data_IF_347102494634
#
_entry.id   IF_347102494634
#
_cell.length_a   1.000
_cell.length_b   1.000
_cell.length_c   1.000
_cell.angle_alpha   90.00
_cell.angle_beta   90.00
_cell.angle_gamma   90.00
#
_symmetry.space_group_name_H-M   'P 1'
#
loop_
_entity.id
_entity.type
_entity.pdbx_description
1 polymer ?
#
# COMPACT_ATOMS: atom_id res chain seq x y z
N UNK A 1 5.74 23.23 4.39
CA UNK A 1 6.31 24.57 3.70
C UNK A 1 7.78 24.59 3.69
N UNK A 2 7.95 25.80 2.83
CA UNK A 2 9.35 25.55 2.47
C UNK A 2 10.59 26.37 3.73
N UNK A 3 9.86 26.50 4.91
CA UNK A 3 10.47 27.27 5.68
C UNK A 3 10.77 26.37 6.80
N UNK A 4 9.99 24.79 6.58
CA UNK A 4 10.13 24.15 7.52
C UNK A 4 11.11 23.13 7.34
N UNK A 5 11.89 23.35 5.80
CA UNK A 5 12.81 22.70 5.48
C UNK A 5 14.24 22.43 6.11
N UNK A 6 14.67 21.15 6.36
CA UNK A 6 16.19 21.24 6.96
C UNK A 6 17.03 21.74 6.19
N UNK A 7 17.87 22.63 6.95
CA UNK A 7 19.27 23.21 5.98
C UNK A 7 20.36 22.70 5.14
N UNK A 8 20.33 21.29 5.62
CA UNK A 8 20.75 20.02 4.43
C UNK A 8 19.95 19.53 3.63
N UNK A 9 18.99 19.66 3.47
CA UNK A 9 18.08 19.50 2.52
C UNK A 9 18.34 20.74 1.16
N UNK A 10 17.94 21.67 1.72
CA UNK A 10 18.33 23.09 0.78
C UNK A 10 19.23 23.01 0.38
N UNK A 11 20.60 22.23 0.83
CA UNK A 11 22.00 22.33 0.36
C UNK A 11 22.59 21.74 -0.64
N UNK A 12 21.05 19.90 -0.38
CA UNK A 12 21.34 18.54 -1.46
C UNK A 12 20.52 18.94 -2.67
N UNK A 13 19.75 20.07 -2.49
CA UNK A 13 18.54 20.54 -3.93
C UNK A 13 19.17 21.31 -5.01
N UNK A 14 19.58 20.82 -6.14
CA UNK A 14 19.94 21.99 -7.02
C UNK A 14 18.60 22.96 -7.64
N UNK A 15 18.02 23.03 -6.94
CA UNK A 15 16.95 23.64 -6.84
C UNK A 15 15.61 23.43 -6.81
N UNK A 16 14.60 24.44 -5.88
CA UNK A 16 13.73 24.11 -5.28
C UNK A 16 12.42 24.97 -5.97
N UNK A 17 11.23 24.55 -6.13
CA UNK A 17 10.50 25.19 -6.59
C UNK A 17 8.97 25.21 -5.65
N UNK A 18 8.58 26.84 -5.04
CA UNK A 18 7.26 25.93 -4.10
C UNK A 18 6.15 26.32 -4.65
N UNK A 19 5.40 25.81 -4.25
CA UNK A 19 3.97 25.28 -5.47
C UNK A 19 2.95 25.92 -4.06
N UNK A 20 1.53 25.83 -4.28
CA UNK A 20 1.10 26.54 -3.15
C UNK A 20 -0.05 25.44 -2.82
N UNK A 21 -0.48 24.70 -3.46
CA UNK A 21 -0.76 23.40 -3.47
C UNK A 21 -0.11 22.49 -4.51
N UNK A 22 -0.26 20.99 -4.08
CA UNK A 22 -0.10 19.70 -4.87
C UNK A 22 -1.19 19.16 -5.33
N UNK A 23 -2.53 19.75 -5.12
CA UNK A 23 -3.71 19.70 -6.17
C UNK A 23 -4.21 20.64 -7.24
N UNK A 24 -3.62 21.27 -7.00
CA UNK A 24 -3.43 22.25 -8.42
C UNK A 24 -2.90 21.79 -9.70
N UNK A 25 -3.01 20.49 -10.39
CA UNK A 25 -2.43 19.66 -11.37
C UNK A 25 -1.93 20.87 -12.86
N UNK A 26 -2.72 22.26 -12.91
CA UNK A 26 -1.89 23.32 -13.49
C UNK A 26 -0.92 24.16 -13.27
N UNK A 27 -0.67 23.95 -11.76
CA UNK A 27 0.61 24.21 -11.29
C UNK A 27 1.63 23.34 -11.48
N UNK A 28 1.62 22.34 -11.11
CA UNK A 28 2.25 21.08 -11.11
C UNK A 28 2.76 21.02 -12.41
N UNK A 29 2.17 20.95 -13.70
CA UNK A 29 2.33 21.09 -15.09
C UNK A 29 3.34 22.31 -15.19
N UNK A 30 3.12 23.73 -14.80
CA UNK A 30 4.20 24.45 -15.26
C UNK A 30 5.63 24.09 -14.35
N UNK A 31 5.36 23.70 -13.04
CA UNK A 31 6.61 23.37 -12.67
C UNK A 31 7.57 22.49 -13.33
N UNK A 32 7.37 21.29 -13.82
CA UNK A 32 7.72 20.24 -14.90
C UNK A 32 7.89 21.26 -15.99
N UNK A 33 6.97 22.20 -16.51
CA UNK A 33 7.68 22.87 -17.57
C UNK A 33 8.44 23.72 -17.17
N UNK A 34 8.92 24.59 -16.43
CA UNK A 34 9.87 25.23 -16.09
C UNK A 34 11.44 24.37 -15.89
N UNK A 35 11.23 23.35 -15.33
CA UNK A 35 11.94 22.60 -14.74
C UNK A 35 12.56 22.30 -16.15
N UNK A 36 12.08 21.31 -16.95
CA UNK A 36 12.16 21.07 -18.64
C UNK A 36 12.37 21.99 -19.24
N UNK A 37 12.17 22.93 -19.35
CA UNK A 37 13.17 24.29 -20.21
C UNK A 37 14.11 24.69 -19.41
N UNK A 38 14.65 24.67 -18.37
CA UNK A 38 15.72 25.18 -17.67
C UNK A 38 17.13 23.75 -17.65
N UNK A 39 16.69 22.84 -17.37
CA UNK A 39 17.39 21.54 -17.79
C UNK A 39 17.92 20.51 -18.29
N UNK A 40 16.19 20.61 -19.20
CA UNK A 40 16.29 19.03 -20.25
C UNK A 40 14.91 18.71 -19.90
N UNK A 41 15.19 17.49 -20.61
CA UNK A 41 14.05 16.35 -20.00
C UNK A 41 14.14 15.68 -18.89
N UNK A 42 12.90 15.90 -17.71
CA UNK A 42 12.96 15.31 -16.95
C UNK A 42 13.18 13.58 -16.53
N UNK A 43 14.10 13.20 -15.98
CA UNK A 43 14.40 11.39 -15.99
C UNK A 43 13.12 11.00 -14.54
N UNK A 44 13.17 11.75 -14.03
CA UNK A 44 12.26 10.99 -12.73
C UNK A 44 11.27 12.22 -12.25
N UNK A 45 9.95 11.47 -11.31
CA UNK A 45 8.99 12.29 -10.67
C UNK A 45 8.79 11.26 -10.08
N UNK A 46 8.65 11.68 -8.59
CA UNK A 46 8.50 10.43 -7.19
C UNK A 46 8.31 11.81 -6.16
N UNK A 47 7.43 11.52 -5.63
CA UNK A 47 6.60 12.02 -3.89
C UNK A 47 6.93 11.15 -3.21
N UNK A 48 7.31 9.72 -2.97
CA UNK A 48 7.31 8.59 -2.13
C UNK A 48 6.23 8.85 -1.57
N UNK A 49 5.26 9.00 -1.78
CA UNK A 49 3.84 9.55 -0.94
C UNK A 49 2.71 9.01 -1.36
N UNK A 50 1.86 7.83 -1.12
CA UNK A 50 0.89 6.83 -1.24
C UNK A 50 -0.24 8.45 -1.91
N UNK A 51 -0.26 9.50 -1.22
CA UNK A 51 -1.77 10.52 -1.82
C UNK A 51 -1.67 10.90 -2.93
N UNK A 52 0.05 10.69 -3.44
CA UNK A 52 0.21 11.43 -4.52
C UNK A 52 0.78 10.66 -5.85
N UNK A 53 0.51 9.45 -5.98
CA UNK A 53 0.57 8.67 -6.70
C UNK A 53 -0.33 9.03 -8.01
N UNK A 54 -1.37 9.02 -8.20
CA UNK A 54 -2.10 9.60 -9.42
C UNK A 54 -1.44 10.99 -9.66
N UNK A 55 -1.06 11.50 -8.94
CA UNK A 55 -0.38 13.45 -9.45
C UNK A 55 0.87 12.51 -10.63
N UNK A 56 1.69 11.81 -9.40
CA UNK A 56 2.94 11.53 -9.47
C UNK A 56 2.65 10.49 -11.10
N UNK A 57 1.85 9.81 -11.63
CA UNK A 57 1.71 8.92 -12.67
C UNK A 57 1.25 9.14 -14.00
N UNK A 58 0.57 10.59 -13.79
CA UNK A 58 -0.18 11.84 -14.88
C UNK A 58 0.87 12.08 -15.29
N UNK A 59 1.95 13.43 -14.08
CA UNK A 59 3.13 14.42 -14.52
C UNK A 59 3.74 13.24 -15.51
N UNK A 60 4.33 11.99 -15.32
CA UNK A 60 5.08 11.40 -15.61
C UNK A 60 4.41 10.77 -17.35
N UNK A 61 3.62 10.66 -17.29
CA UNK A 61 2.56 10.33 -18.87
C UNK A 61 2.87 11.87 -19.79
N UNK A 62 2.39 12.98 -19.10
CA UNK A 62 2.40 14.32 -19.70
C UNK A 62 3.64 14.54 -20.19
N UNK A 63 4.64 14.34 -19.06
CA UNK A 63 5.90 14.98 -19.73
C UNK A 63 6.83 13.90 -20.44
N UNK A 64 6.35 12.60 -20.47
CA UNK A 64 6.95 11.61 -21.25
C UNK A 64 7.98 11.04 -20.27
N UNK A 65 8.11 10.67 -19.17
CA UNK A 65 8.94 9.83 -18.19
C UNK A 65 8.77 8.99 -17.87
N UNK A 66 9.66 7.80 -18.15
CA UNK A 66 9.56 6.28 -18.11
C UNK A 66 9.84 6.08 -17.25
N UNK A 67 10.47 6.03 -16.27
CA UNK A 67 10.75 6.02 -14.95
C UNK A 67 9.39 6.01 -13.84
N UNK A 68 9.18 4.85 -13.39
CA UNK A 68 7.85 4.44 -12.47
C UNK A 68 6.30 4.00 -13.07
N UNK A 69 5.31 3.77 -12.67
CA UNK A 69 3.97 3.73 -12.96
C UNK A 69 3.58 4.52 -13.65
N UNK A 70 2.75 4.43 -15.14
CA UNK A 70 2.04 5.33 -15.58
C UNK A 70 0.75 5.66 -15.23
N UNK A 71 -0.23 6.50 -15.32
CA UNK A 71 -1.82 6.34 -15.14
C UNK A 71 -2.27 5.46 -15.53
N UNK A 72 -2.06 4.59 -16.25
CA UNK A 72 -3.06 3.29 -16.46
C UNK A 72 -2.45 2.22 -15.78
N UNK A 73 -1.55 2.15 -15.15
CA UNK A 73 -0.90 1.07 -14.22
C UNK A 73 -1.18 1.57 -12.68
N UNK A 74 -1.69 2.66 -12.57
CA UNK A 74 -1.65 3.27 -10.84
C UNK A 74 -2.53 2.12 -10.38
N UNK A 75 -4.22 1.84 -10.93
CA UNK A 75 -4.69 1.19 -10.60
C UNK A 75 -4.65 -0.18 -9.97
N UNK A 76 -3.26 -0.71 -10.08
CA UNK A 76 -2.67 -2.04 -10.11
C UNK A 76 -1.81 -2.25 -8.69
N UNK A 77 -1.84 -0.53 -7.83
CA UNK A 77 -1.24 -0.25 -6.52
C UNK A 77 -2.37 0.29 -5.71
N UNK A 78 -3.36 0.55 -6.39
CA UNK A 78 -4.19 1.05 -5.47
C UNK A 78 -5.78 0.03 -4.87
N UNK A 79 -5.83 -0.62 -5.92
CA UNK A 79 -6.77 -1.52 -5.82
C UNK A 79 -6.76 -2.78 -5.59
N UNK A 80 -6.96 -2.92 -3.79
CA UNK A 80 -6.82 -3.87 -3.21
C UNK A 80 -6.99 -5.70 -4.06
N UNK A 81 -8.39 -5.69 -4.41
CA UNK A 81 -8.37 -6.48 -5.23
C UNK A 81 -7.22 -6.93 -6.02
N UNK A 82 -7.17 -6.00 -6.99
CA UNK A 82 -6.46 -5.94 -8.11
C UNK A 82 -4.79 -6.22 -7.84
N UNK A 83 -4.23 -5.88 -6.39
CA UNK A 83 -3.26 -6.26 -5.75
C UNK A 83 -3.08 -7.66 -5.35
N UNK A 84 -4.10 -8.14 -4.92
CA UNK A 84 -4.02 -9.81 -4.68
C UNK A 84 -4.15 -10.60 -5.45
N UNK A 85 -4.47 -10.34 -6.99
CA UNK A 85 -4.46 -11.03 -7.98
C UNK A 85 -2.55 -11.19 -8.47
N UNK A 86 -2.43 -10.27 -8.08
CA UNK A 86 -0.41 -9.95 -8.33
C UNK A 86 -0.06 -10.76 -7.61
N UNK A 87 -0.06 -10.55 -6.36
CA UNK A 87 0.11 -11.63 -4.98
C UNK A 87 -0.09 -13.07 -5.37
N UNK A 88 -1.03 -13.63 -5.65
CA UNK A 88 -1.40 -15.07 -6.04
C UNK A 88 -0.80 -15.87 -7.01
N UNK A 89 -0.05 -14.64 -8.46
CA UNK A 89 0.15 -15.35 -9.45
C UNK A 89 1.91 -15.39 -9.41
N UNK A 90 2.16 -14.03 -8.27
CA UNK A 90 3.50 -14.86 -7.66
C UNK A 90 3.79 -15.37 -6.51
N UNK A 91 2.78 -16.50 -6.33
CA UNK A 91 2.61 -17.39 -5.38
C UNK A 91 2.59 -16.81 -3.79
N UNK A 92 2.68 -15.18 -3.53
CA UNK A 92 2.89 -14.46 -1.74
C UNK A 92 1.56 -14.95 -1.30
N UNK A 93 1.98 -15.80 -0.13
CA UNK A 93 0.33 -15.74 0.47
C UNK A 93 -0.45 -14.61 0.83
N UNK A 94 -1.88 -14.49 0.57
CA UNK A 94 -3.01 -13.53 0.88
C UNK A 94 -4.14 -14.45 1.36
N UNK A 95 -4.23 -13.35 2.63
CA UNK A 95 -6.02 -13.53 2.96
C UNK A 95 -6.67 -13.82 1.78
N UNK A 96 -7.53 -14.81 1.96
CA UNK A 96 -9.01 -14.88 1.15
C UNK A 96 -10.22 -14.10 0.93
N UNK A 97 -10.48 -13.92 0.10
CA UNK A 97 -11.20 -12.20 0.16
C UNK A 97 -12.47 -12.67 -1.23
N UNK A 98 -13.38 -11.48 -1.11
CA UNK A 98 -13.92 -10.98 -2.31
C UNK A 98 -14.75 -9.80 -2.48
N UNK A 99 -14.79 -9.12 -3.74
CA UNK A 99 -15.20 -7.99 -3.92
C UNK A 99 -17.02 -7.89 -3.72
N UNK A 100 -17.72 -6.94 -2.92
CA UNK A 100 -18.61 -7.07 -2.75
C UNK A 100 -19.85 -6.53 -3.66
N UNK A 101 -20.16 -7.25 -4.62
CA UNK A 101 -21.23 -6.21 -5.35
C UNK A 101 -22.75 -6.72 -4.70
N UNK A 102 -23.12 -7.54 -4.06
CA UNK A 102 -24.35 -8.20 -2.95
C UNK A 102 -23.70 -7.96 -1.85
N UNK A 103 -24.88 -8.09 -0.92
CA UNK A 103 -24.73 -8.84 0.62
C UNK A 103 -24.79 -10.15 0.26
N UNK A 104 -25.46 -10.67 -0.55
CA UNK A 104 -25.34 -12.29 -0.69
C UNK A 104 -23.82 -13.05 -1.03
N UNK A 105 -23.51 -11.99 -2.05
CA UNK A 105 -21.82 -12.20 -2.07
C UNK A 105 -20.82 -12.50 -0.77
N UNK A 106 -21.39 -11.21 0.04
CA UNK A 106 -20.62 -11.40 1.61
C UNK A 106 -20.96 -12.74 2.56
N UNK A 107 -22.30 -12.61 2.58
CA UNK A 107 -22.66 -13.82 3.13
C UNK A 107 -22.10 -15.32 2.32
N UNK A 108 -21.80 -15.74 1.63
CA UNK A 108 -21.62 -17.40 0.99
C UNK A 108 -20.14 -16.85 1.13
N UNK A 109 -19.63 -15.89 1.44
CA UNK A 109 -17.83 -16.30 1.14
C UNK A 109 -17.75 -15.93 2.93
N UNK A 110 -18.68 -15.37 3.98
CA UNK A 110 -18.83 -16.12 5.10
C UNK A 110 -18.90 -17.28 5.38
N UNK A 111 -19.99 -18.29 4.84
CA UNK A 111 -19.95 -19.39 5.12
C UNK A 111 -18.75 -19.99 4.72
N UNK A 112 -18.22 -19.93 3.53
CA UNK A 112 -16.90 -20.42 2.84
C UNK A 112 -15.67 -20.36 4.12
N UNK A 113 -15.25 -19.08 4.60
CA UNK A 113 -14.15 -18.85 5.29
C UNK A 113 -14.33 -18.72 7.11
N UNK A 114 -15.74 -18.90 7.34
CA UNK A 114 -15.89 -18.40 9.26
C UNK A 114 -15.84 -16.92 9.03
N UNK A 115 -15.77 -16.45 10.31
CA UNK A 115 -15.76 -15.01 10.94
C UNK A 115 -14.59 -14.92 11.79
N UNK A 116 -13.91 -14.29 12.83
CA UNK A 116 -14.36 -13.03 12.06
C UNK A 116 -13.76 -12.65 10.21
N UNK A 117 -14.15 -11.34 9.96
CA UNK A 117 -13.80 -11.13 8.85
C UNK A 117 -13.29 -9.18 8.63
N UNK A 118 -12.68 -8.87 7.79
CA UNK A 118 -12.60 -7.43 7.98
C UNK A 118 -13.23 -6.84 6.34
N UNK A 119 -13.89 -5.66 6.14
CA UNK A 119 -14.94 -5.07 5.63
C UNK A 119 -14.16 -4.02 5.49
N UNK A 120 -13.17 -3.54 3.68
CA UNK A 120 -12.76 -2.37 3.88
C UNK A 120 -13.40 -1.84 2.57
N UNK A 121 -12.76 -0.72 2.07
CA UNK A 121 -12.89 -0.02 1.31
C UNK A 121 -11.96 -0.82 -0.11
N UNK A 122 -12.45 -1.05 -1.87
CA UNK A 122 -11.23 -1.60 -2.43
C UNK A 122 -10.26 -0.45 -2.97
N UNK A 123 -10.18 0.62 -2.54
CA UNK A 123 -9.56 1.58 -2.89
C UNK A 123 -9.84 2.58 -1.51
N UNK A 124 -8.49 3.47 -1.44
CA UNK A 124 -8.23 3.92 -0.21
C UNK A 124 -7.19 3.55 0.79
N UNK A 125 -6.36 4.75 1.24
CA UNK A 125 -5.59 4.65 2.50
C UNK A 125 -5.93 4.62 3.87
N UNK A 126 -4.84 4.17 5.00
CA UNK A 126 -5.31 4.23 6.46
C UNK A 126 -5.82 3.06 6.58
N UNK A 127 -6.84 3.31 7.87
CA UNK A 127 -7.49 1.83 8.30
C UNK A 127 -9.12 3.06 8.32
N UNK A 128 -9.78 3.96 7.19
CA UNK A 128 -10.92 4.48 7.09
C UNK A 128 -11.78 3.57 6.50
N UNK A 129 -12.59 3.54 7.36
CA UNK A 129 -13.83 2.51 6.67
C UNK A 129 -13.72 0.81 6.32
N UNK A 130 -13.06 0.58 7.88
CA UNK A 130 -12.23 -0.52 7.84
C UNK A 130 -12.99 -1.35 8.97
N UNK A 131 -13.87 -2.50 9.01
CA UNK A 131 -14.50 -3.10 9.82
C UNK A 131 -14.35 -4.19 10.37
N UNK A 132 -14.02 -4.86 11.45
CA UNK A 132 -14.11 -5.70 11.63
C UNK A 132 -15.40 -6.69 12.04
N UNK A 133 -15.62 -7.55 11.09
CA UNK A 133 -17.04 -8.17 10.88
C UNK A 133 -17.37 -9.47 11.71
N UNK A 134 -18.02 -9.71 13.13
CA UNK A 134 -18.25 -11.14 14.14
C UNK A 134 -19.28 -11.73 13.53
N UNK A 135 -20.22 -11.73 13.07
CA UNK A 135 -21.35 -12.30 12.47
C UNK A 135 -22.49 -11.87 11.24
N UNK A 136 -23.30 -12.19 10.98
CA UNK A 136 -24.11 -12.13 9.72
C UNK A 136 -24.85 -10.39 10.00
N UNK A 137 -25.04 -10.43 11.38
CA UNK A 137 -25.99 -9.80 11.42
C UNK A 137 -24.82 -8.11 11.03
N UNK A 138 -23.97 -8.16 11.76
CA UNK A 138 -23.10 -6.88 11.71
C UNK A 138 -22.54 -7.05 9.79
N UNK A 139 -22.39 -8.00 9.32
CA UNK A 139 -22.22 -7.87 7.77
C UNK A 139 -23.18 -7.16 6.89
N UNK A 140 -24.32 -7.53 7.66
CA UNK A 140 -25.91 -6.93 6.64
C UNK A 140 -25.59 -4.95 7.17
N UNK A 141 -25.54 -4.68 8.11
CA UNK A 141 -25.74 -3.55 8.81
C UNK A 141 -24.21 -2.74 8.23
N UNK A 142 -23.20 -3.25 8.37
CA UNK A 142 -22.18 -2.66 7.60
C UNK A 142 -22.15 -2.37 5.53
N UNK A 143 -22.67 -3.47 5.63
CA UNK A 143 -22.78 -3.40 3.96
C UNK A 143 -23.88 -2.31 3.56
N UNK A 144 -24.73 -2.60 4.52
CA UNK A 144 -26.19 -1.02 4.29
C UNK A 144 -25.73 0.37 3.80
N UNK A 145 -24.59 0.73 5.12
CA UNK A 145 -24.27 1.47 5.85
C UNK A 145 -23.23 2.25 4.62
N UNK A 146 -22.36 0.79 3.63
CA UNK A 146 -21.43 1.23 2.59
C UNK A 146 -21.38 1.02 1.14
N UNK A 147 -23.04 0.85 0.92
CA UNK A 147 -23.43 0.30 -0.61
C UNK A 147 -22.75 1.20 -1.41
N UNK A 148 -22.73 2.35 -1.05
CA UNK A 148 -22.28 3.50 -2.52
C UNK A 148 -21.15 3.27 -2.43
N UNK A 149 -19.98 2.48 -2.14
CA UNK A 149 -18.53 2.02 -2.03
C UNK A 149 -18.23 0.60 -2.33
N UNK A 150 -17.47 0.47 -3.49
CA UNK A 150 -16.53 -0.83 -3.76
C UNK A 150 -16.30 -1.42 -2.23
N UNK A 151 -16.37 -2.47 -1.90
CA UNK A 151 -15.70 -2.69 -0.48
C UNK A 151 -15.07 -4.40 -1.30
N UNK A 152 -14.22 -4.49 -0.03
CA UNK A 152 -13.33 -5.76 -0.40
C UNK A 152 -14.14 -6.80 1.07
N UNK A 153 -14.29 -7.53 1.00
CA UNK A 153 -14.55 -8.88 2.52
C UNK A 153 -13.18 -9.31 1.87
N UNK A 154 -12.60 -9.62 3.47
CA UNK A 154 -11.41 -10.51 3.83
C UNK A 154 -11.60 -11.31 4.81
N UNK A 155 -10.66 -12.50 4.45
CA UNK A 155 -10.56 -13.38 6.20
C UNK A 155 -9.76 -12.72 6.99
N UNK A 156 -9.72 -12.33 8.50
CA UNK A 156 -9.29 -11.80 8.99
C UNK A 156 -8.44 -12.68 9.49
N UNK A 157 -7.13 -11.78 9.62
CA UNK A 157 -5.64 -12.60 9.86
C UNK A 157 -5.43 -12.17 11.23
N UNK A 158 -4.96 -12.76 11.71
CA UNK A 158 -5.07 -12.35 13.86
C UNK A 158 -3.48 -12.68 13.46
N UNK A 159 -2.48 -11.73 14.09
CA UNK A 159 -1.01 -11.61 13.45
C UNK A 159 -0.75 -10.40 14.06
N UNK A 160 0.75 -10.53 14.08
CA UNK A 160 1.44 -9.01 14.14
C UNK A 160 1.47 -7.98 12.91
N UNK A 161 1.41 -6.62 12.26
CA UNK A 161 1.43 -6.43 11.24
C UNK A 161 3.20 -5.66 11.78
N UNK A 162 3.45 -5.93 10.13
CA UNK A 162 4.74 -5.29 10.12
C UNK A 162 5.12 -5.20 8.66
N UNK A 163 6.45 -4.06 8.22
CA UNK A 163 6.82 -3.53 6.96
C UNK A 163 8.02 -4.06 6.50
N UNK A 164 7.95 -3.94 5.05
CA UNK A 164 9.58 -4.68 4.79
C UNK A 164 9.43 -3.09 3.80
N UNK A 165 10.64 -2.27 3.88
CA UNK A 165 10.90 -1.38 3.28
C UNK A 165 12.05 -1.26 2.82
N UNK A 166 12.13 -0.72 1.59
CA UNK A 166 13.75 -0.92 0.83
C UNK A 166 13.57 0.13 -0.12
N UNK A 167 14.82 -0.11 -1.13
CA UNK A 167 15.67 0.52 -2.56
C UNK A 167 15.27 -1.19 -3.68
N UNK A 168 15.02 -1.13 -4.63
CA UNK A 168 14.95 -2.21 -5.76
C UNK A 168 15.97 -1.29 -6.84
N UNK A 169 17.03 -2.02 -7.66
CA UNK A 169 17.66 -1.11 -8.75
C UNK A 169 16.59 -1.42 -10.54
N UNK A 170 17.21 -1.54 -11.32
CA UNK A 170 16.76 -1.12 -12.70
C UNK A 170 16.21 -2.30 -13.06
N UNK A 171 16.86 -3.44 -12.63
CA UNK A 171 16.18 -5.02 -13.02
C UNK A 171 14.89 -4.98 -11.50
N UNK A 172 14.47 -4.79 -10.75
CA UNK A 172 13.78 -4.73 -9.61
C UNK A 172 14.55 -6.14 -8.31
N UNK A 173 15.89 -5.84 -8.45
CA UNK A 173 16.55 -6.58 -7.68
C UNK A 173 16.95 -5.99 -6.36
N UNK A 174 16.50 -6.22 -4.73
CA UNK A 174 16.75 -5.47 -3.56
C UNK A 174 18.31 -5.18 -3.44
N UNK A 175 17.90 -3.89 -3.26
CA UNK A 175 19.12 -3.17 -3.14
C UNK A 175 20.00 -2.61 -1.47
N UNK A 176 19.32 -2.46 -0.95
CA UNK A 176 18.33 -2.52 0.35
C UNK A 176 16.81 -3.15 0.82
N UNK A 177 16.97 -3.60 2.36
CA UNK A 177 16.08 -4.14 3.21
C UNK A 177 16.23 -3.49 4.78
N UNK A 178 14.85 -3.11 5.17
CA UNK A 178 14.63 -3.04 6.29
C UNK A 178 13.19 -3.56 7.37
N UNK A 179 13.31 -3.90 8.27
CA UNK A 179 11.50 -4.28 8.55
C UNK A 179 11.37 -3.21 9.78
N UNK A 180 10.10 -2.73 9.95
CA UNK A 180 9.44 -1.80 11.08
C UNK A 180 8.60 -2.91 11.37
N UNK A 181 8.81 -3.17 12.68
CA UNK A 181 7.60 -3.87 13.86
C UNK A 181 6.90 -3.24 14.40
N UNK A 182 5.92 -3.32 14.86
CA UNK A 182 4.61 -2.64 14.83
C UNK A 182 4.64 -3.39 16.26
N UNK A 183 4.45 -2.76 17.84
CA UNK A 183 3.95 -2.94 18.73
C UNK A 183 2.43 -2.83 18.94
N UNK A 184 1.63 -3.67 19.27
CA UNK A 184 0.73 -3.11 19.33
C UNK A 184 -0.39 -3.52 17.85
N UNK A 185 -1.70 -3.42 18.28
CA UNK A 185 -2.47 -3.64 16.65
C UNK A 185 -2.95 -2.23 16.03
N UNK A 186 -2.63 -1.97 14.79
CA UNK A 186 -3.12 -1.10 13.92
C UNK A 186 -3.83 -0.62 14.14
N UNK A 187 -4.91 -1.66 13.61
CA UNK A 187 -6.54 -0.97 13.62
C UNK A 187 -7.20 -0.90 15.11
N UNK A 188 -6.33 -1.29 16.19
CA UNK A 188 -7.01 -1.14 17.52
C UNK A 188 -6.41 0.60 17.88
N UNK A 189 -4.90 0.75 17.50
CA UNK A 189 -4.74 2.58 17.48
C UNK A 189 -5.57 3.54 16.89
N UNK A 190 -6.10 2.71 15.79
CA UNK A 190 -7.05 3.79 14.82
C UNK A 190 -8.67 3.96 15.64
N UNK A 191 -8.88 2.94 15.65
CA UNK A 191 -10.37 2.94 15.86
C UNK A 191 -10.36 3.33 17.30
N UNK A 192 -9.58 3.25 18.55
CA UNK A 192 -9.19 3.45 20.04
C UNK A 192 -8.60 4.79 20.53
N UNK A 193 -7.81 5.49 19.10
CA UNK A 193 -7.29 6.20 19.38
C UNK A 193 -5.77 6.06 20.44
N UNK A 194 -5.25 5.12 20.39
CA UNK A 194 -4.29 4.52 21.55
C UNK A 194 -3.05 4.97 21.07
N UNK A 195 -1.81 4.93 21.29
CA UNK A 195 -0.58 4.88 20.98
C UNK A 195 0.02 3.37 20.50
N UNK A 196 0.77 3.64 19.12
CA UNK A 196 1.51 2.75 18.67
C UNK A 196 2.75 2.92 18.54
N UNK A 197 3.54 1.28 19.17
CA UNK A 197 4.92 2.25 18.94
C UNK A 197 5.59 1.04 17.78
N UNK A 198 6.73 1.35 17.29
CA UNK A 198 7.77 0.58 16.18
C UNK A 198 8.76 0.57 16.36
N UNK A 199 9.77 -0.33 15.87
CA UNK A 199 10.88 0.05 16.27
C UNK A 199 11.83 -1.04 14.78
N UNK A 200 13.10 -0.38 14.13
CA UNK A 200 13.59 -1.07 12.91
C UNK A 200 14.54 -2.24 13.15
N UNK A 201 14.45 -2.98 12.23
CA UNK A 201 15.56 -4.38 12.42
C UNK A 201 16.01 -4.56 11.61
N UNK A 202 16.83 -5.11 11.14
CA UNK A 202 17.69 -5.75 9.92
C UNK A 202 17.65 -7.43 10.06
N UNK A 203 17.19 -7.78 11.13
CA UNK A 203 17.28 -9.30 10.97
C UNK A 203 15.68 -9.57 10.24
N UNK A 204 16.18 -9.62 9.06
CA UNK A 204 14.71 -10.55 8.12
C UNK A 204 15.47 -11.81 7.72
N UNK A 205 14.57 -12.37 7.73
CA UNK A 205 14.42 -14.05 7.39
C UNK A 205 14.49 -14.16 5.67
N UNK A 206 15.40 -15.35 5.63
CA UNK A 206 14.69 -15.39 4.38
C UNK A 206 13.76 -15.67 3.92
N UNK A 207 12.29 -16.57 4.32
CA UNK A 207 11.06 -16.48 3.69
C UNK A 207 10.68 -15.00 3.27
N UNK A 208 10.94 -14.05 4.37
CA UNK A 208 10.46 -12.52 3.96
C UNK A 208 11.72 -11.96 3.21
N UNK A 209 12.21 -12.06 2.77
CA UNK A 209 13.38 -11.45 1.70
C UNK A 209 13.04 -11.93 -0.02
N UNK A 210 12.68 -13.76 0.03
CA UNK A 210 11.89 -14.07 -0.61
C UNK A 210 10.44 -13.40 -1.10
N UNK A 211 9.36 -13.72 0.27
CA UNK A 211 8.09 -13.03 -0.40
C UNK A 211 8.49 -11.48 -1.10
N UNK A 212 9.20 -10.58 -0.34
CA UNK A 212 9.22 -9.36 -0.81
C UNK A 212 9.93 -9.04 -2.18
N UNK A 213 10.76 -10.20 -2.41
CA UNK A 213 11.41 -9.77 -3.65
C UNK A 213 10.69 -10.45 -4.70
N UNK A 214 9.63 -11.27 -4.82
CA UNK A 214 8.75 -11.96 -5.83
C UNK A 214 7.35 -11.01 -5.95
N UNK A 215 6.98 -10.23 -4.52
CA UNK A 215 6.23 -8.87 -4.88
C UNK A 215 6.64 -7.95 -5.72
N UNK A 216 7.92 -7.25 -5.37
CA UNK A 216 8.31 -6.62 -6.58
C UNK A 216 8.56 -6.91 -7.94
N UNK A 217 9.23 -8.11 -8.03
CA UNK A 217 8.72 -8.69 -9.39
C UNK A 217 7.30 -8.45 -9.98
N UNK A 218 6.28 -9.15 -9.18
CA UNK A 218 5.10 -9.47 -9.73
C UNK A 218 4.88 -7.74 -10.16
N UNK A 219 4.32 -6.59 -9.33
CA UNK A 219 4.49 -5.81 -9.82
C UNK A 219 5.21 -4.82 -10.91
N UNK A 220 6.51 -5.28 -10.93
CA UNK A 220 7.50 -4.99 -11.77
C UNK A 220 8.25 -3.50 -11.13
N UNK A 221 8.52 -3.28 -10.05
CA UNK A 221 8.80 -2.46 -9.46
C UNK A 221 10.43 -1.74 -9.61
N UNK A 222 10.76 -1.09 -10.49
CA UNK A 222 12.40 -0.12 -10.44
C UNK A 222 12.84 0.54 -10.53
N UNK A 223 13.88 0.15 -9.69
CA UNK A 223 14.63 2.15 -9.67
C UNK A 223 13.75 2.89 -8.91
N UNK A 224 13.03 2.15 -7.53
CA UNK A 224 12.99 3.02 -6.78
C UNK A 224 12.30 2.54 -5.02
N UNK A 225 11.90 3.54 -4.33
CA UNK A 225 11.45 2.68 -2.68
C UNK A 225 10.30 2.06 -3.37
N UNK A 226 10.23 1.17 -1.90
CA UNK A 226 9.10 0.23 -1.90
C UNK A 226 8.81 -0.03 -0.27
N UNK A 227 7.25 0.29 0.32
CA UNK A 227 7.18 -0.08 1.15
C UNK A 227 5.54 -1.36 1.07
N UNK A 228 6.53 -1.99 1.45
CA UNK A 228 5.18 -3.41 1.69
C UNK A 228 4.99 -3.92 3.21
N UNK A 229 3.49 -4.27 3.27
CA UNK A 229 2.92 -4.43 4.71
C UNK A 229 2.66 -5.79 4.83
N UNK A 230 2.83 -6.22 5.94
CA UNK A 230 2.61 -8.10 6.17
C UNK A 230 1.96 -8.13 7.39
N UNK A 231 1.67 -9.33 7.75
CA UNK A 231 1.17 -10.03 9.18
C UNK A 231 1.62 -11.56 8.91
N UNK A 232 2.11 -11.36 10.35
CA UNK A 232 2.42 -12.44 10.49
C UNK A 232 2.06 -13.18 11.56
N UNK A 233 1.68 -14.62 11.66
CA UNK A 233 0.42 -15.10 12.53
C UNK A 233 1.32 -15.19 13.96
N UNK A 234 -0.04 -14.87 15.00
CA UNK A 234 0.73 -15.06 16.41
C UNK A 234 0.51 -16.44 17.16
N UNK A 235 -0.02 -17.32 16.69
CA UNK A 235 -0.73 -18.57 16.51
C UNK A 235 -1.06 -19.19 15.60
N UNK A 236 -0.96 -21.05 15.34
CA UNK A 236 -1.99 -21.65 14.62
C UNK A 236 -3.34 -21.56 14.03
N UNK A 237 -3.73 -21.40 13.29
CA UNK A 237 -5.10 -20.95 12.94
C UNK A 237 -5.41 -22.54 11.72
N UNK A 238 -6.18 -23.12 11.72
CA UNK A 238 -6.48 -23.85 10.96
C UNK A 238 -7.35 -23.27 9.93
N UNK A 239 -6.78 -23.26 8.37
CA UNK A 239 -6.63 -23.26 6.93
C UNK A 239 -5.70 -22.14 6.93
N UNK A 240 -5.28 -21.33 7.59
CA UNK A 240 -4.66 -19.83 7.32
C UNK A 240 -3.17 -20.83 7.53
N UNK A 241 -2.94 -21.70 8.57
CA UNK A 241 -0.93 -22.21 8.67
C UNK A 241 -0.51 -21.86 10.04
N UNK A 242 0.25 -22.25 10.60
CA UNK A 242 1.30 -22.28 11.59
C UNK A 242 1.73 -20.99 12.00
N UNK A 243 1.73 -20.90 13.27
CA UNK A 243 2.41 -19.72 14.03
C UNK A 243 3.96 -19.05 13.42
N UNK A 244 3.99 -17.56 13.25
CA UNK A 244 4.86 -17.55 12.61
C UNK A 244 4.65 -17.19 10.59
N UNK A 245 3.73 -17.57 10.31
CA UNK A 245 3.85 -17.75 8.99
C UNK A 245 3.03 -16.32 8.53
N UNK A 246 4.08 -15.53 7.33
CA UNK A 246 3.51 -14.25 6.46
C UNK A 246 2.49 -14.44 5.64
N UNK A 247 1.83 -13.53 5.33
CA UNK A 247 0.62 -12.67 4.76
C UNK A 247 0.81 -11.24 4.22
#
# INVERSE_FOLDING_TARGET
PYNQLKQELKEYCDEIYVVKSFHDYDEMVKVCGYFTFKYGKIDWIESNNEAWLDLDARLRDDFNVKTGFSLERIEELQSKSQMKKYYKEANVPVADYRVLHTLKDGLDFAKQVGYPLVMKPDHGVGASMTYKIMNAEQLESVYMQTKDHVMILEQYIDGDVFTLDGICDENGDIRYLNSLEYVGNCMDSVLYQQSIGCYTTFEISDECRDIVQRTIHAFKIKNRFFHCEFFRLNHDVQGLGEKGRVF
#
